data_IF_495389122945
#
_entry.id   IF_495389122945
#
_cell.length_a   1.000
_cell.length_b   1.000
_cell.length_c   1.000
_cell.angle_alpha   90.00
_cell.angle_beta   90.00
_cell.angle_gamma   90.00
#
_symmetry.space_group_name_H-M   'P 1'
#
loop_
_entity.id
_entity.type
_entity.pdbx_description
1 polymer ?
#
# COMPACT_ATOMS: atom_id res chain seq x y z
N UNK A 1 -19.67 4.35 8.82
CA UNK A 1 -19.17 3.25 9.14
C UNK A 1 -17.71 3.09 7.63
N UNK A 2 -16.81 2.78 8.62
CA UNK A 2 -16.01 2.19 7.36
C UNK A 2 -15.45 0.77 7.27
N UNK A 3 -14.95 0.62 5.77
CA UNK A 3 -14.83 -0.70 5.26
C UNK A 3 -13.52 -0.51 5.25
N UNK A 4 -12.80 -2.36 4.82
CA UNK A 4 -11.68 -2.11 4.73
C UNK A 4 -11.70 -3.57 3.97
N UNK A 5 -10.54 -3.56 2.85
CA UNK A 5 -9.95 -4.45 2.05
C UNK A 5 -8.16 -4.76 1.78
N UNK A 6 -8.27 -5.51 1.47
CA UNK A 6 -6.37 -6.28 1.58
C UNK A 6 -6.52 -6.30 -0.47
N UNK A 7 -5.47 -6.00 -0.87
CA UNK A 7 -4.99 -5.51 -2.32
C UNK A 7 -3.42 -6.06 -2.60
N UNK A 8 -2.98 -6.92 -2.74
CA UNK A 8 -1.82 -7.83 -3.36
C UNK A 8 -0.89 -6.99 -4.52
N UNK A 9 0.16 -6.56 -4.21
CA UNK A 9 1.22 -6.19 -5.03
C UNK A 9 2.30 -6.54 -4.96
N UNK A 10 2.96 -6.23 -6.31
CA UNK A 10 4.26 -6.43 -7.15
C UNK A 10 4.42 -5.41 -7.79
N UNK A 11 5.95 -4.89 -7.72
CA UNK A 11 5.89 -3.45 -8.21
C UNK A 11 7.47 -3.28 -7.54
N UNK A 12 7.82 -1.64 -9.04
CA UNK A 12 9.25 -1.27 -8.32
C UNK A 12 9.14 -0.35 -7.10
N UNK A 13 9.82 0.61 -6.74
CA UNK A 13 10.32 1.26 -5.54
C UNK A 13 9.07 2.55 -6.29
N UNK A 14 9.52 2.89 -7.73
CA UNK A 14 8.47 4.37 -8.10
C UNK A 14 7.11 4.39 -7.86
N UNK A 15 6.57 2.82 -8.18
CA UNK A 15 5.20 2.51 -8.38
C UNK A 15 4.75 2.48 -7.04
N UNK A 16 5.50 2.06 -5.99
CA UNK A 16 5.13 1.54 -4.43
C UNK A 16 4.65 3.29 -4.30
N UNK A 17 5.15 4.52 -4.50
CA UNK A 17 4.72 5.74 -3.90
C UNK A 17 3.84 5.88 -4.89
N UNK A 18 3.69 5.65 -6.20
CA UNK A 18 2.33 5.69 -7.20
C UNK A 18 1.16 4.78 -6.20
N UNK A 19 1.57 4.02 -6.23
CA UNK A 19 -0.02 2.94 -5.70
C UNK A 19 -0.45 3.45 -4.69
N UNK A 20 0.69 3.99 -3.22
CA UNK A 20 0.21 4.74 -2.11
C UNK A 20 -0.63 5.93 -2.14
N UNK A 21 -0.52 6.88 -3.09
CA UNK A 21 -1.14 8.10 -3.82
C UNK A 21 -2.49 7.93 -4.50
N UNK A 22 -2.52 6.28 -4.96
CA UNK A 22 -3.98 6.04 -5.30
C UNK A 22 -4.47 5.79 -4.10
N UNK A 23 -4.37 4.85 -3.18
CA UNK A 23 -5.37 4.69 -2.06
C UNK A 23 -5.95 6.38 -1.81
N UNK A 24 -5.05 6.98 -0.85
CA UNK A 24 -5.43 8.12 -0.61
C UNK A 24 -6.00 9.02 -1.52
N UNK A 25 -5.90 9.09 -2.42
CA UNK A 25 -5.78 10.48 -3.86
C UNK A 25 -7.79 9.88 -3.34
N UNK A 26 -7.99 8.28 -3.74
CA UNK A 26 -9.68 8.04 -3.78
C UNK A 26 -9.90 8.42 -2.94
N UNK A 27 -9.24 8.53 -1.43
CA UNK A 27 -9.99 8.63 -0.47
C UNK A 27 -10.38 7.60 0.58
N UNK A 28 -9.00 6.86 0.28
CA UNK A 28 -8.70 5.34 1.47
C UNK A 28 -7.84 6.10 2.47
N UNK A 29 -7.82 5.09 3.74
CA UNK A 29 -6.74 5.29 4.28
C UNK A 29 -5.36 3.69 4.48
N UNK A 30 -4.97 3.69 4.32
CA UNK A 30 -3.78 3.02 4.17
C UNK A 30 -3.21 2.56 5.39
N UNK A 31 -3.96 1.35 6.44
CA UNK A 31 -3.53 0.87 7.42
C UNK A 31 -2.75 0.08 7.85
N UNK A 32 -1.69 -0.39 6.73
CA UNK A 32 -1.15 -1.34 6.98
C UNK A 32 -0.25 -1.58 5.80
N UNK A 33 1.12 -2.23 6.16
CA UNK A 33 1.65 -3.35 4.61
C UNK A 33 1.91 -4.87 5.31
N UNK A 34 1.55 -5.55 4.59
CA UNK A 34 2.35 -7.20 5.51
C UNK A 34 2.96 -7.06 4.18
N UNK A 35 4.36 -7.87 4.29
CA UNK A 35 4.94 -8.30 3.36
C UNK A 35 5.45 -9.70 3.63
N UNK A 36 5.75 -10.85 2.42
CA UNK A 36 6.01 -12.68 2.92
C UNK A 36 7.41 -12.51 2.83
N UNK A 37 7.91 -12.66 3.83
CA UNK A 37 9.61 -13.19 4.54
C UNK A 37 9.32 -14.20 4.50
N UNK A 38 10.42 -14.85 3.91
CA UNK A 38 10.95 -16.33 3.74
C UNK A 38 11.45 -16.70 4.78
N UNK A 39 11.89 -16.46 5.62
CA UNK A 39 12.17 -16.98 7.15
C UNK A 39 11.36 -16.84 8.39
N UNK A 40 10.69 -15.52 8.04
CA UNK A 40 9.50 -15.19 9.28
C UNK A 40 7.99 -15.41 9.09
N UNK A 41 7.68 -15.62 7.41
CA UNK A 41 6.12 -15.40 7.04
C UNK A 41 6.01 -14.27 7.11
N UNK A 42 4.50 -14.00 7.22
CA UNK A 42 3.89 -12.91 7.18
C UNK A 42 4.15 -11.48 7.59
N UNK A 43 4.98 -10.22 7.64
CA UNK A 43 5.52 -9.33 8.64
C UNK A 43 4.37 -8.41 7.99
N UNK A 44 3.22 -8.01 9.31
CA UNK A 44 2.73 -6.38 9.54
C UNK A 44 2.93 -5.83 9.92
N UNK A 45 3.14 -4.11 9.06
CA UNK A 45 3.89 -3.43 9.66
C UNK A 45 2.55 -2.05 9.28
N UNK A 46 2.18 -1.65 10.99
CA UNK A 46 1.16 -0.47 11.14
C UNK A 46 1.53 1.17 9.95
N UNK A 47 0.95 1.19 9.43
CA UNK A 47 0.96 2.67 8.64
C UNK A 47 0.56 4.05 9.11
N UNK A 48 -0.78 4.09 8.81
CA UNK A 48 -2.03 4.95 9.38
C UNK A 48 -1.22 5.92 8.26
N UNK A 49 -1.61 5.69 7.01
CA UNK A 49 -1.38 6.76 5.65
C UNK A 49 -2.52 7.53 5.53
N UNK A 50 -3.24 8.83 5.45
CA UNK A 50 -4.22 9.24 5.59
C UNK A 50 -4.57 10.35 4.66
N UNK A 51 -3.10 10.94 3.87
CA UNK A 51 -3.12 11.69 2.15
C UNK A 51 -1.68 11.40 2.23
N UNK A 52 -1.31 12.64 1.12
CA UNK A 52 -0.01 12.24 0.16
C UNK A 52 1.51 12.55 1.18
N UNK A 53 0.58 13.68 2.24
CA UNK A 53 2.01 14.46 3.07
C UNK A 53 2.46 12.95 3.99
N UNK A 54 1.33 11.60 4.07
CA UNK A 54 2.21 10.45 5.18
C UNK A 54 2.38 9.79 3.94
N UNK A 55 2.17 9.95 2.89
CA UNK A 55 3.01 9.07 1.90
C UNK A 55 4.41 9.09 1.55
N UNK A 56 4.46 10.73 1.58
CA UNK A 56 6.39 10.90 0.90
C UNK A 56 6.47 10.85 2.94
N UNK A 57 6.09 10.73 4.10
CA UNK A 57 6.95 10.84 4.74
C UNK A 57 7.53 9.14 5.07
N UNK A 58 6.30 8.14 4.63
CA UNK A 58 6.79 6.77 4.93
C UNK A 58 7.55 6.47 3.69
N UNK A 59 7.08 7.06 2.66
CA UNK A 59 8.40 6.69 1.24
C UNK A 59 10.03 7.03 1.37
N UNK A 60 9.94 8.44 2.07
CA UNK A 60 11.19 8.66 2.45
C UNK A 60 11.86 8.09 3.23
N UNK A 61 11.07 7.37 4.19
CA UNK A 61 12.03 6.80 5.93
C UNK A 61 12.04 5.27 4.81
N UNK A 62 11.31 4.87 3.89
CA UNK A 62 11.32 3.44 3.09
C UNK A 62 12.76 3.88 2.55
N UNK A 63 12.80 4.63 1.74
CA UNK A 63 14.02 4.68 0.55
C UNK A 63 15.21 5.27 1.03
N UNK A 64 15.34 5.46 2.61
CA UNK A 64 16.20 6.34 3.06
C UNK A 64 17.11 5.28 4.35
N UNK A 65 16.23 4.56 5.18
CA UNK A 65 16.61 3.87 6.12
C UNK A 65 16.72 2.44 5.58
N UNK A 66 17.88 1.49 6.16
CA UNK A 66 18.09 -0.01 6.07
C UNK A 66 16.91 -1.02 6.50
N UNK A 67 16.01 -0.39 6.46
CA UNK A 67 14.89 -1.18 7.24
C UNK A 67 14.71 -2.67 6.63
N UNK A 68 15.07 -3.85 6.77
CA UNK A 68 15.16 -4.88 5.73
C UNK A 68 13.96 -5.20 5.56
N UNK A 69 13.13 -5.28 6.61
CA UNK A 69 11.72 -6.15 6.22
C UNK A 69 10.86 -5.16 5.33
N UNK A 70 10.78 -4.00 5.47
CA UNK A 70 10.16 -3.08 4.34
C UNK A 70 11.26 -3.24 2.92
N UNK A 71 11.92 -3.18 3.03
CA UNK A 71 13.05 -3.62 1.74
C UNK A 71 12.08 -4.50 0.39
N UNK A 72 11.71 -5.36 1.36
CA UNK A 72 11.14 -6.60 0.44
C UNK A 72 9.89 -6.00 -0.23
N UNK A 73 9.43 -4.82 0.48
CA UNK A 73 7.76 -4.06 -1.21
C UNK A 73 8.35 -3.79 -1.99
N UNK A 74 9.97 -3.22 -2.20
CA UNK A 74 10.17 -2.99 -3.62
C UNK A 74 10.87 -4.28 -4.95
N UNK A 75 10.69 -5.51 -4.08
CA UNK A 75 11.04 -6.71 -5.06
C UNK A 75 10.27 -7.74 -4.88
N UNK A 76 9.14 -7.51 -3.76
CA UNK A 76 8.32 -8.77 -3.78
C UNK A 76 6.68 -9.00 -3.54
N UNK A 77 6.20 -9.98 -2.96
CA UNK A 77 4.72 -9.71 -2.94
C UNK A 77 4.26 -9.14 -1.74
N UNK A 78 3.16 -8.04 -1.72
CA UNK A 78 2.93 -7.15 -0.17
C UNK A 78 1.27 -7.15 -0.80
N UNK A 79 0.59 -6.68 0.85
CA UNK A 79 -0.54 -7.05 0.34
C UNK A 79 -0.77 -5.50 1.96
N UNK A 80 -1.60 -4.48 1.38
CA UNK A 80 -2.09 -3.31 2.19
C UNK A 80 -3.34 -3.34 2.37
N UNK A 81 -3.99 -3.47 3.96
CA UNK A 81 -4.91 -3.11 4.20
C UNK A 81 -5.74 -1.68 4.27
N UNK A 82 -6.64 -1.43 3.34
CA UNK A 82 -7.23 -0.43 3.13
C UNK A 82 -8.41 0.33 3.69
N UNK A 83 -8.39 1.17 4.47
CA UNK A 83 -10.02 1.65 5.01
C UNK A 83 -10.43 2.79 4.52
N UNK A 84 -11.91 2.20 3.73
CA UNK A 84 -12.70 3.75 3.41
C UNK A 84 -13.84 3.89 4.23
N UNK A 85 -14.67 5.17 3.49
CA UNK A 85 -15.97 5.75 4.53
C UNK A 85 -16.85 5.10 3.59
N UNK A 86 -17.00 4.80 2.49
CA UNK A 86 -18.43 4.25 1.70
C UNK A 86 -17.55 3.13 0.53
N UNK A 87 -18.13 2.36 -0.12
CA UNK A 87 -18.31 0.62 -1.26
C UNK A 87 -17.51 1.80 -2.44
N UNK A 88 -17.89 3.22 -2.56
CA UNK A 88 -17.49 3.50 -3.76
C UNK A 88 -15.83 4.04 -3.83
N UNK A 89 -15.32 3.90 -2.70
CA UNK A 89 -14.38 4.65 -2.61
C UNK A 89 -13.64 3.46 -3.24
N UNK A 90 -13.89 2.50 -2.68
CA UNK A 90 -12.94 0.98 -2.97
C UNK A 90 -13.09 0.76 -4.63
N UNK A 91 -14.42 1.07 -5.35
CA UNK A 91 -14.55 0.84 -6.47
C UNK A 91 -13.51 1.62 -7.63
N UNK A 92 -13.41 2.96 -6.83
CA UNK A 92 -12.19 3.96 -7.44
C UNK A 92 -11.41 3.77 -7.33
N UNK A 93 -10.56 3.15 -6.22
CA UNK A 93 -9.46 2.47 -6.06
C UNK A 93 -9.18 1.65 -6.97
N UNK A 94 -9.60 0.13 -7.14
CA UNK A 94 -9.87 -0.44 -8.29
C UNK A 94 -9.73 -0.44 -9.51
N UNK A 95 -10.78 0.54 -9.93
CA UNK A 95 -10.80 0.90 -11.28
C UNK A 95 -9.34 1.61 -11.32
N UNK A 96 -9.17 2.76 -10.72
CA UNK A 96 -7.44 3.30 -11.16
C UNK A 96 -6.13 2.27 -10.76
N UNK A 97 -6.54 1.01 -10.10
CA UNK A 97 -5.12 0.52 -9.91
C UNK A 97 -4.99 -0.53 -11.10
N UNK A 98 -6.29 -1.29 -11.66
CA UNK A 98 -6.23 -1.83 -12.83
C UNK A 98 -5.66 -1.12 -14.08
N UNK A 99 -6.23 0.01 -14.23
CA UNK A 99 -5.88 1.31 -15.46
C UNK A 99 -4.46 1.61 -15.34
N UNK A 100 -3.59 1.35 -14.07
CA UNK A 100 -1.82 1.32 -13.81
C UNK A 100 -1.37 0.30 -14.12
N UNK A 101 -2.16 -0.56 -13.78
CA UNK A 101 -1.65 -1.97 -14.00
C UNK A 101 -1.04 -2.88 -12.98
N UNK A 102 -1.32 -2.28 -11.41
CA UNK A 102 -0.96 -2.67 -10.11
C UNK A 102 -1.47 -3.81 -9.63
N UNK A 103 -2.98 -4.03 -9.81
CA UNK A 103 -3.57 -4.87 -9.62
C UNK A 103 -3.51 -6.20 -9.48
N UNK A 104 -3.02 -6.85 -9.11
CA UNK A 104 -2.98 -8.53 -9.29
C UNK A 104 -3.97 -9.26 -8.53
N UNK A 105 -4.72 -10.25 -8.76
CA UNK A 105 -5.49 -10.87 -7.80
C UNK A 105 -5.77 -12.53 -8.48
#
# INVERSE_FOLDING_TARGET
>A
SAASDVYKRQHTDEQIQDELYTFVDCGGKVLDVTVMHEIYGAITVDLILNNRVDVDDFTTRLFTTPAKPLKELTGGNHMHTVEASSPEVFDRIEEQLKKKGYLIR
#
